data_IF_835039206524
#
_entry.id   IF_835039206524
#
_cell.length_a   1.000
_cell.length_b   1.000
_cell.length_c   1.000
_cell.angle_alpha   90.00
_cell.angle_beta   90.00
_cell.angle_gamma   90.00
#
_symmetry.space_group_name_H-M   'P 1'
#
loop_
_entity.id
_entity.type
_entity.pdbx_description
1 polymer ?
#
# COMPACT_ATOMS: atom_id res chain seq x y z
N UNK A 1 16.90 8.89 -15.80
CA UNK A 1 16.50 7.75 -15.84
C UNK A 1 15.12 7.26 -16.61
N UNK A 2 15.42 6.10 -17.14
CA UNK A 2 13.70 5.30 -18.05
C UNK A 2 13.36 4.22 -16.99
N UNK A 3 12.28 4.16 -17.03
CA UNK A 3 11.56 3.47 -15.75
C UNK A 3 10.00 3.26 -16.43
N UNK A 4 9.94 1.67 -16.21
CA UNK A 4 8.80 0.89 -16.88
C UNK A 4 7.94 0.43 -15.39
N UNK A 5 7.05 0.97 -14.82
CA UNK A 5 5.65 0.78 -14.04
C UNK A 5 4.62 0.02 -14.49
N UNK A 6 5.01 -1.39 -14.15
CA UNK A 6 3.71 -2.51 -14.23
C UNK A 6 2.35 -2.41 -13.05
N UNK A 7 1.79 -2.53 -13.72
CA UNK A 7 0.61 -2.36 -12.59
C UNK A 7 0.74 -1.34 -11.81
N UNK A 8 1.00 0.09 -12.03
CA UNK A 8 1.11 0.78 -11.85
C UNK A 8 0.36 2.17 -10.67
N UNK A 9 -0.92 1.56 -10.70
CA UNK A 9 -2.15 2.27 -10.15
C UNK A 9 -2.02 3.40 -9.71
N UNK A 10 -1.78 4.11 -9.07
CA UNK A 10 -1.60 5.49 -8.58
C UNK A 10 -0.36 6.53 -8.59
N UNK A 11 0.75 5.65 -9.58
CA UNK A 11 1.65 6.11 -9.66
C UNK A 11 2.93 6.47 -8.49
N UNK A 12 2.98 5.29 -7.29
CA UNK A 12 3.44 5.53 -6.20
C UNK A 12 4.71 5.35 -6.56
N UNK A 13 5.23 4.94 -7.37
CA UNK A 13 6.95 4.96 -7.84
C UNK A 13 7.24 6.03 -8.22
N UNK A 14 6.41 6.74 -9.32
CA UNK A 14 6.49 8.13 -9.87
C UNK A 14 6.72 9.37 -8.37
N UNK A 15 5.63 8.86 -7.35
CA UNK A 15 5.82 9.49 -6.44
C UNK A 15 7.61 9.84 -5.33
N UNK A 16 7.74 8.30 -5.41
CA UNK A 16 9.08 7.80 -4.29
C UNK A 16 10.04 8.43 -5.15
N UNK A 17 10.14 8.83 -6.68
CA UNK A 17 11.32 9.59 -7.53
C UNK A 17 11.41 10.68 -7.42
N UNK A 18 10.38 11.36 -7.53
CA UNK A 18 9.54 12.98 -7.27
C UNK A 18 10.53 13.24 -5.88
N UNK A 19 10.14 12.38 -4.89
CA UNK A 19 11.09 12.89 -3.66
C UNK A 19 12.36 12.82 -3.58
N UNK A 20 12.47 11.68 -4.56
CA UNK A 20 14.35 11.67 -4.11
C UNK A 20 14.73 12.69 -5.74
N UNK A 21 13.88 13.43 -5.82
CA UNK A 21 14.60 14.74 -7.22
C UNK A 21 15.82 13.92 -8.08
N UNK A 22 14.91 12.54 -8.23
CA UNK A 22 15.21 11.98 -9.38
C UNK A 22 14.57 11.63 -11.11
N UNK A 23 15.21 12.87 -11.25
CA UNK A 23 14.37 12.48 -13.20
C UNK A 23 14.44 11.48 -13.67
N UNK A 24 12.99 11.24 -14.61
CA UNK A 24 12.72 10.35 -15.31
C UNK A 24 11.67 10.13 -16.46
N UNK A 25 12.12 9.75 -17.56
CA UNK A 25 11.56 9.14 -18.17
C UNK A 25 10.40 7.94 -17.89
N UNK A 26 8.95 7.94 -17.37
CA UNK A 26 8.17 7.50 -16.69
C UNK A 26 7.06 6.70 -17.83
N UNK A 27 7.25 5.45 -18.05
CA UNK A 27 5.95 4.46 -18.77
C UNK A 27 5.72 3.75 -17.85
N UNK A 28 3.77 3.87 -17.68
CA UNK A 28 3.32 3.64 -17.05
C UNK A 28 2.40 2.34 -17.69
N UNK A 29 2.29 0.54 -17.31
CA UNK A 29 0.91 0.12 -17.55
C UNK A 29 0.05 -0.04 -16.58
N UNK A 30 -0.95 0.43 -16.33
CA UNK A 30 -2.12 0.46 -15.85
C UNK A 30 -3.63 0.34 -16.82
N UNK A 31 -4.82 -0.31 -16.21
CA UNK A 31 -5.96 -0.31 -16.52
C UNK A 31 -6.89 0.08 -15.71
N UNK A 32 -7.03 0.40 -15.04
CA UNK A 32 -8.17 0.47 -14.20
C UNK A 32 -8.19 2.21 -14.34
N UNK A 33 -9.32 2.78 -15.07
CA UNK A 33 -9.54 4.08 -15.35
C UNK A 33 -9.40 4.96 -14.39
N UNK A 34 -9.82 4.88 -13.41
CA UNK A 34 -9.73 5.72 -11.88
C UNK A 34 -7.99 6.11 -11.11
N UNK A 35 -7.68 4.77 -11.37
CA UNK A 35 -6.74 5.03 -11.21
C UNK A 35 -5.21 5.97 -12.09
N UNK A 36 -5.52 5.70 -13.12
CA UNK A 36 -4.97 6.50 -14.36
C UNK A 36 -5.37 7.93 -13.83
N UNK A 37 -6.65 8.07 -14.15
CA UNK A 37 -7.34 9.60 -13.81
C UNK A 37 -7.10 10.01 -12.94
N UNK A 38 -6.34 9.15 -11.70
CA UNK A 38 -5.59 9.90 -10.47
C UNK A 38 -4.09 10.46 -10.96
N UNK A 39 -3.29 9.17 -11.73
CA UNK A 39 -1.76 9.47 -12.17
C UNK A 39 -1.96 10.93 -12.77
N UNK A 40 -2.86 10.93 -13.75
CA UNK A 40 -2.59 12.02 -14.41
C UNK A 40 -3.05 13.42 -13.95
N UNK A 41 -3.89 13.63 -13.02
CA UNK A 41 -4.40 14.47 -12.36
C UNK A 41 -2.56 15.01 -11.22
N UNK A 42 -2.00 14.27 -11.23
CA UNK A 42 -0.78 14.81 -10.14
C UNK A 42 0.43 14.80 -10.90
N UNK A 43 0.67 14.08 -12.75
CA UNK A 43 2.03 13.80 -13.54
C UNK A 43 1.22 13.56 -14.65
N UNK A 44 2.38 15.01 -15.34
CA UNK A 44 1.69 15.49 -17.06
C UNK A 44 2.88 14.89 -17.70
N UNK A 45 3.67 14.25 -17.12
CA UNK A 45 4.95 13.19 -18.04
C UNK A 45 4.96 12.05 -17.84
N UNK A 46 3.91 11.21 -17.19
CA UNK A 46 3.79 9.66 -17.42
C UNK A 46 3.32 9.23 -18.98
N UNK A 47 3.79 8.84 -19.24
CA UNK A 47 3.32 7.77 -20.72
C UNK A 47 2.75 7.02 -20.10
N UNK A 48 1.40 6.98 -20.44
CA UNK A 48 0.25 5.68 -19.74
C UNK A 48 0.45 4.65 -21.47
N UNK A 49 0.93 3.64 -21.07
CA UNK A 49 1.56 2.33 -22.34
C UNK A 49 0.19 1.44 -21.99
N UNK A 50 -1.06 1.54 -21.55
CA UNK A 50 -1.74 0.29 -21.67
C UNK A 50 -2.01 -0.66 -20.95
N UNK A 51 -2.24 -1.76 -21.43
CA UNK A 51 -2.64 -3.27 -21.06
C UNK A 51 -0.90 -4.29 -21.10
N UNK A 52 -0.37 -4.01 -19.74
CA UNK A 52 0.84 -5.06 -19.81
C UNK A 52 0.83 -6.28 -21.38
N UNK A 53 -0.77 -6.98 -21.30
CA UNK A 53 -0.88 -8.11 -21.76
C UNK A 53 -0.61 -7.74 -23.70
N UNK A 54 -0.47 -6.34 -23.88
CA UNK A 54 -0.32 -5.93 -25.44
C UNK A 54 0.89 -5.15 -25.36
N UNK A 55 1.68 -5.27 -24.54
CA UNK A 55 3.20 -4.69 -25.10
C UNK A 55 3.95 -5.45 -24.75
N UNK A 56 4.37 -4.96 -26.72
CA UNK A 56 5.38 -5.62 -27.63
C UNK A 56 4.31 -6.82 -28.39
N UNK A 57 3.58 -7.07 -28.53
CA UNK A 57 2.51 -7.51 -29.34
C UNK A 57 2.08 -7.34 -30.25
N UNK A 58 1.38 -5.94 -30.28
CA UNK A 58 1.05 -5.31 -31.50
C UNK A 58 1.40 -3.65 -31.36
N UNK A 59 2.30 -3.13 -32.38
CA UNK A 59 2.61 -1.83 -33.00
C UNK A 59 1.47 -1.03 -32.73
N UNK A 60 1.29 -0.13 -32.00
CA UNK A 60 -0.12 1.13 -32.79
C UNK A 60 1.02 2.34 -32.97
N UNK A 61 1.10 1.92 -34.28
CA UNK A 61 2.29 2.88 -35.06
C UNK A 61 1.44 4.48 -35.11
N UNK A 62 0.84 4.90 -34.67
CA UNK A 62 -0.06 5.97 -34.52
C UNK A 62 0.17 7.26 -33.24
N UNK A 63 0.53 6.60 -32.20
CA UNK A 63 0.78 7.81 -30.99
C UNK A 63 2.16 8.11 -30.96
N UNK A 64 2.92 8.92 -31.26
CA UNK A 64 3.83 9.12 -31.24
C UNK A 64 4.83 9.03 -29.87
N UNK A 65 3.76 9.21 -28.73
CA UNK A 65 4.48 8.97 -27.58
C UNK A 65 4.69 7.22 -27.15
N UNK A 66 4.00 6.86 -27.75
CA UNK A 66 3.94 4.58 -28.07
C UNK A 66 4.99 4.56 -28.59
N UNK A 67 5.39 5.24 -29.73
CA UNK A 67 6.45 4.79 -30.81
C UNK A 67 7.49 5.14 -30.08
N UNK A 68 7.67 5.82 -28.84
CA UNK A 68 9.13 6.06 -28.09
C UNK A 68 9.47 4.43 -27.47
N UNK A 69 8.37 4.30 -26.62
CA UNK A 69 8.20 3.19 -26.41
C UNK A 69 8.69 1.65 -26.33
N UNK A 70 7.64 1.51 -27.69
CA UNK A 70 7.60 0.32 -28.63
C UNK A 70 9.28 0.20 -29.44
N UNK A 71 10.14 1.61 -29.54
CA UNK A 71 11.53 1.61 -30.52
C UNK A 71 12.52 1.37 -29.40
N UNK A 72 12.21 0.84 -27.90
CA UNK A 72 13.31 1.41 -26.99
C UNK A 72 14.28 -0.52 -27.05
N UNK A 73 15.14 -0.28 -27.34
CA UNK A 73 16.28 -1.59 -27.35
C UNK A 73 16.10 -2.27 -25.76
N UNK A 74 16.74 -3.62 -25.83
CA UNK A 74 16.99 -4.51 -24.54
C UNK A 74 17.55 -3.40 -23.84
N UNK A 75 17.71 -3.46 -23.02
CA UNK A 75 18.64 -2.95 -22.27
C UNK A 75 18.87 -1.21 -21.69
N UNK A 76 18.11 -0.63 -22.65
CA UNK A 76 17.34 0.72 -22.54
C UNK A 76 16.64 1.06 -21.01
N UNK A 77 15.56 0.25 -20.63
CA UNK A 77 15.53 0.33 -19.34
C UNK A 77 16.33 0.41 -18.02
N UNK A 78 16.22 1.36 -17.13
CA UNK A 78 16.98 1.15 -16.21
C UNK A 78 16.28 0.83 -14.94
N UNK A 79 14.52 0.83 -15.26
CA UNK A 79 14.16 0.30 -13.86
C UNK A 79 12.79 -0.01 -14.40
N UNK A 80 12.89 -1.52 -14.15
CA UNK A 80 11.50 -2.52 -13.93
C UNK A 80 10.77 -2.24 -12.96
N UNK A 81 9.75 -1.61 -12.53
CA UNK A 81 8.90 -1.71 -11.34
C UNK A 81 7.75 -2.17 -10.91
N UNK A 82 6.74 -3.65 -10.31
CA UNK A 82 5.52 -4.06 -10.23
C UNK A 82 5.29 -4.63 -9.38
N UNK A 83 4.16 -4.27 -8.76
CA UNK A 83 3.12 -5.30 -7.90
C UNK A 83 2.46 -6.23 -8.78
N UNK A 84 2.39 -7.57 -9.30
CA UNK A 84 1.31 -8.28 -10.16
C UNK A 84 -0.15 -8.32 -8.65
N UNK A 85 -1.05 -8.34 -9.27
CA UNK A 85 -2.15 -8.75 -8.60
C UNK A 85 -2.48 -10.20 -7.65
N UNK A 86 -2.16 -9.60 -6.52
CA UNK A 86 -2.08 -10.61 -5.31
C UNK A 86 -3.54 -11.41 -5.03
N UNK A 87 -4.83 -10.81 -5.36
CA UNK A 87 -5.58 -11.13 -5.04
C UNK A 87 -6.09 -13.13 -4.68
N UNK A 88 -5.14 -14.12 -5.59
CA UNK A 88 -5.77 -15.17 -5.40
C UNK A 88 -4.48 -15.65 -4.83
N UNK A 89 -3.30 -14.78 -4.13
CA UNK A 89 -2.34 -15.32 -2.91
C UNK A 89 -2.49 -14.81 -1.47
N UNK A 90 -3.53 -13.52 -1.46
CA UNK A 90 -3.67 -13.10 -0.02
C UNK A 90 -4.48 -13.73 0.51
N UNK A 91 -4.19 -14.36 1.74
CA UNK A 91 -4.95 -15.11 3.39
C UNK A 91 -6.66 -14.42 2.94
N UNK A 92 -6.71 -12.75 2.79
CA UNK A 92 -8.17 -12.85 2.59
C UNK A 92 -8.93 -13.08 2.15
N UNK A 93 -8.63 -13.95 1.03
CA UNK A 93 -9.44 -14.76 0.17
C UNK A 93 -9.30 -15.96 0.57
N UNK A 94 -11.14 -16.35 0.76
CA UNK A 94 -11.38 -17.87 0.96
C UNK A 94 -11.21 -19.38 0.04
N UNK A 95 -11.48 -18.68 -1.41
CA UNK A 95 -10.83 -19.97 -1.73
C UNK A 95 -9.69 -19.39 -3.01
N UNK A 96 -8.34 -20.17 -2.54
CA UNK A 96 -6.75 -18.98 -3.01
C UNK A 96 -7.04 -20.30 -4.40
N UNK A 97 -6.59 -19.87 -5.41
CA UNK A 97 -5.86 -20.46 -6.53
C UNK A 97 -4.70 -20.02 -6.60
N UNK A 98 -3.70 -19.41 -5.93
CA UNK A 98 -2.62 -19.53 -5.67
C UNK A 98 -2.12 -18.65 -7.19
N UNK A 99 -0.67 -18.97 -7.52
CA UNK A 99 -0.40 -18.75 -9.40
C UNK A 99 -1.23 -19.13 -10.21
N UNK A 100 -2.56 -20.17 -10.18
CA UNK A 100 -2.85 -21.02 -11.30
C UNK A 100 -4.25 -19.96 -11.28
N UNK A 101 -4.51 -18.93 -10.61
CA UNK A 101 -5.59 -17.84 -10.37
C UNK A 101 -5.49 -16.82 -11.54
N UNK A 102 -6.30 -16.29 -12.52
CA UNK A 102 -6.23 -15.14 -13.47
C UNK A 102 -5.87 -14.36 -13.49
N UNK A 103 -5.83 -13.63 -11.94
CA UNK A 103 -5.36 -12.44 -12.03
C UNK A 103 -3.58 -12.49 -11.40
N UNK A 104 -3.56 -13.79 -10.56
CA UNK A 104 -1.98 -14.17 -10.25
C UNK A 104 -1.34 -14.64 -11.43
N UNK A 105 -1.85 -15.28 -13.32
CA UNK A 105 -1.16 -15.24 -13.71
C UNK A 105 -0.37 -14.24 -14.82
N UNK A 106 -0.93 -12.81 -13.74
CA UNK A 106 -0.05 -12.10 -14.58
C UNK A 106 1.14 -11.67 -13.95
N UNK A 107 1.51 -12.37 -12.84
CA UNK A 107 3.09 -12.50 -12.66
C UNK A 107 3.93 -12.80 -13.85
N UNK A 108 3.55 -13.57 -14.46
CA UNK A 108 3.91 -14.04 -16.07
C UNK A 108 4.00 -13.32 -16.75
N UNK A 109 3.24 -12.39 -17.34
CA UNK A 109 3.49 -11.33 -17.70
C UNK A 109 4.48 -10.51 -17.01
N UNK A 110 4.47 -9.92 -16.26
CA UNK A 110 5.87 -9.46 -15.21
C UNK A 110 7.23 -9.81 -15.93
N UNK A 111 6.83 -11.35 -15.83
CA UNK A 111 8.24 -11.95 -16.23
C UNK A 111 8.60 -11.85 -17.80
N UNK A 112 7.48 -11.91 -18.01
CA UNK A 112 7.98 -12.07 -20.04
C UNK A 112 8.49 -11.04 -20.27
N UNK A 113 7.99 -9.58 -19.27
CA UNK A 113 8.49 -8.36 -20.05
C UNK A 113 10.17 -7.85 -19.45
N UNK A 114 10.39 -8.41 -18.37
CA UNK A 114 11.68 -8.24 -17.31
C UNK A 114 12.78 -8.95 -18.24
N UNK A 115 12.32 -10.27 -19.21
CA UNK A 115 13.28 -10.90 -20.32
C UNK A 115 13.39 -10.58 -21.44
N UNK A 116 12.20 -9.24 -22.08
CA UNK A 116 12.25 -8.97 -23.34
C UNK A 116 12.93 -7.54 -22.91
N UNK A 117 12.56 -6.48 -21.88
CA UNK A 117 13.14 -5.35 -21.56
C UNK A 117 14.63 -5.57 -21.26
N UNK A 118 15.44 -6.83 -20.18
CA UNK A 118 16.57 -6.66 -19.55
C UNK A 118 16.44 -5.48 -18.88
N UNK A 119 16.22 -4.99 -18.03
CA UNK A 119 16.06 -3.35 -17.21
C UNK A 119 17.61 -3.66 -16.43
N UNK A 120 18.12 -2.80 -16.13
CA UNK A 120 19.33 -2.47 -15.55
C UNK A 120 18.78 -2.92 -14.06
N UNK A 121 17.74 -2.80 -13.14
CA UNK A 121 17.32 -3.02 -12.21
C UNK A 121 15.89 -3.56 -12.26
N UNK A 122 15.56 -4.36 -11.60
CA UNK A 122 14.08 -4.82 -11.00
C UNK A 122 13.60 -4.25 -9.94
N UNK A 123 12.77 -4.44 -9.13
CA UNK A 123 11.74 -4.38 -8.11
C UNK A 123 10.23 -4.86 -8.52
N UNK A 124 9.99 -6.53 -8.07
CA UNK A 124 8.19 -6.66 -7.34
C UNK A 124 8.04 -6.80 -6.28
N UNK A 125 6.84 -6.39 -6.03
CA UNK A 125 6.45 -6.47 -4.69
C UNK A 125 5.44 -7.60 -4.58
N UNK A 126 5.11 -8.05 -3.92
CA UNK A 126 3.83 -8.59 -3.76
C UNK A 126 3.26 -9.13 -2.17
N UNK A 127 2.51 -9.78 -1.28
CA UNK A 127 1.83 -9.66 -0.01
C UNK A 127 3.07 -10.81 0.81
N UNK A 128 3.10 -10.34 1.98
CA UNK A 128 3.94 -11.25 2.24
C UNK A 128 2.67 -12.45 3.17
N UNK A 129 1.70 -11.88 2.90
CA UNK A 129 0.94 -13.59 3.30
C UNK A 129 0.74 -14.63 2.25
N UNK A 130 1.58 -14.74 1.28
CA UNK A 130 1.07 -15.75 0.21
C UNK A 130 1.65 -16.68 0.68
N UNK A 131 1.14 -18.20 0.27
CA UNK A 131 1.74 -19.43 0.03
C UNK A 131 3.38 -19.59 0.47
N UNK A 132 4.21 -20.26 0.92
CA UNK A 132 5.38 -20.64 0.52
C UNK A 132 6.21 -20.77 -0.43
N UNK A 133 4.50 -21.81 -0.81
CA UNK A 133 5.15 -22.41 -2.49
C UNK A 133 5.01 -21.52 -3.01
N UNK A 134 3.72 -20.24 -2.91
CA UNK A 134 4.17 -19.51 -4.20
C UNK A 134 5.44 -18.49 -4.35
N UNK A 135 5.68 -18.35 -2.84
CA UNK A 135 6.85 -17.46 -2.72
C UNK A 135 8.21 -17.88 -3.10
N UNK A 136 7.89 -19.52 -2.94
CA UNK A 136 9.18 -20.17 -3.88
C UNK A 136 9.38 -20.35 -5.51
N UNK A 137 8.04 -20.52 -5.56
CA UNK A 137 8.09 -20.46 -7.50
C UNK A 137 8.49 -18.81 -7.96
N UNK A 138 7.71 -17.69 -7.32
CA UNK A 138 8.27 -16.14 -7.81
C UNK A 138 9.79 -16.52 -7.45
N UNK A 139 10.59 -16.52 -6.29
CA UNK A 139 11.81 -16.64 -6.17
C UNK A 139 12.91 -17.21 -7.50
N UNK A 140 12.85 -18.87 -7.25
CA UNK A 140 13.20 -19.47 -8.84
C UNK A 140 12.81 -18.44 -9.92
N UNK A 141 12.07 -18.41 -10.24
CA UNK A 141 11.50 -17.22 -11.99
C UNK A 141 12.47 -16.38 -11.45
N UNK A 142 12.45 -15.40 -10.71
CA UNK A 142 13.12 -14.24 -10.41
C UNK A 142 14.83 -14.18 -10.17
N UNK A 143 15.33 -15.99 -10.80
CA UNK A 143 16.67 -16.16 -10.71
C UNK A 143 17.50 -16.10 -9.59
N UNK A 144 16.66 -16.89 -8.45
CA UNK A 144 16.53 -17.34 -7.13
C UNK A 144 16.90 -16.05 -6.54
N UNK A 145 16.56 -15.01 -6.85
CA UNK A 145 16.38 -13.77 -5.89
C UNK A 145 15.60 -13.92 -4.85
N UNK A 146 16.26 -13.92 -3.25
CA UNK A 146 15.52 -13.83 -2.66
C UNK A 146 14.76 -12.55 -1.80
N UNK A 147 13.33 -12.23 -1.67
CA UNK A 147 12.87 -11.11 -1.27
C UNK A 147 13.13 -10.91 0.15
N UNK A 148 13.31 -9.52 0.12
CA UNK A 148 13.31 -8.73 1.73
C UNK A 148 11.61 -8.86 1.95
N UNK A 149 11.48 -9.23 3.14
CA UNK A 149 10.22 -8.87 3.74
C UNK A 149 10.28 -7.24 4.52
N UNK A 150 9.38 -5.71 3.98
CA UNK A 150 9.16 -4.91 4.74
C UNK A 150 8.05 -4.16 5.24
N UNK A 151 7.86 -4.17 6.53
CA UNK A 151 6.86 -3.81 7.39
C UNK A 151 6.79 -2.14 6.73
N UNK A 152 5.51 -1.42 6.39
CA UNK A 152 5.80 -0.28 5.93
C UNK A 152 5.94 0.78 7.71
N UNK A 153 5.14 -0.10 8.32
CA UNK A 153 5.28 0.48 10.04
C UNK A 153 6.35 0.99 10.68
N UNK A 154 7.37 0.49 9.82
CA UNK A 154 8.96 1.33 9.85
C UNK A 154 8.72 2.68 9.34
N UNK A 155 8.14 2.88 8.33
CA UNK A 155 8.17 4.36 7.92
C UNK A 155 6.43 5.10 7.54
N UNK A 156 5.72 4.77 8.14
CA UNK A 156 4.65 5.09 8.22
C UNK A 156 4.00 4.51 9.58
N UNK A 157 2.09 5.25 9.91
CA UNK A 157 1.74 4.60 10.75
C UNK A 157 0.66 3.67 10.41
N UNK A 158 1.00 2.64 9.12
CA UNK A 158 0.20 1.18 9.13
C UNK A 158 0.92 0.18 8.91
N UNK A 159 0.41 -0.94 9.65
CA UNK A 159 0.92 -2.08 9.79
C UNK A 159 0.44 -2.70 8.21
N UNK A 160 1.62 -2.89 7.34
CA UNK A 160 1.58 -3.15 5.64
C UNK A 160 2.75 -4.09 5.81
N UNK A 161 2.66 -5.61 5.81
CA UNK A 161 3.82 -6.23 5.36
C UNK A 161 4.03 -7.06 3.69
N UNK A 162 4.97 -6.64 3.03
CA UNK A 162 5.23 -7.18 1.60
C UNK A 162 6.53 -7.62 1.16
N UNK A 163 6.96 -8.49 0.78
CA UNK A 163 7.73 -8.94 0.23
C UNK A 163 8.11 -8.24 -1.32
N UNK A 164 10.16 -7.84 -1.26
CA UNK A 164 10.06 -7.34 -2.26
C UNK A 164 11.11 -7.82 -2.90
N UNK A 165 11.07 -8.39 -4.14
CA UNK A 165 12.35 -9.18 -4.79
C UNK A 165 13.01 -7.99 -5.79
N UNK A 166 14.38 -7.52 -5.86
CA UNK A 166 15.33 -6.94 -5.88
C UNK A 166 16.44 -7.14 -6.50
N UNK A 167 16.51 -7.33 -7.96
CA UNK A 167 17.71 -7.64 -8.80
C UNK A 167 18.26 -6.76 -9.44
N UNK A 168 19.45 -6.86 -9.63
CA UNK A 168 20.07 -5.60 -10.44
C UNK A 168 21.17 -6.77 -11.59
N UNK A 169 21.08 -6.10 -13.31
CA UNK A 169 21.74 -7.17 -13.85
C UNK A 169 23.18 -6.53 -13.99
N UNK A 170 23.57 -7.70 -14.10
CA UNK A 170 25.53 -7.84 -13.79
C UNK A 170 26.05 -8.59 -15.09
N UNK A 171 26.92 -8.31 -15.58
CA UNK A 171 27.13 -9.20 -16.84
C UNK A 171 26.47 -10.33 -17.43
N UNK A 172 25.34 -10.17 -17.49
CA UNK A 172 23.92 -10.46 -18.55
C UNK A 172 23.25 -11.44 -17.40
N UNK A 173 23.49 -11.48 -16.08
CA UNK A 173 23.15 -12.11 -15.11
C UNK A 173 22.19 -11.26 -14.54
N UNK A 174 21.35 -11.86 -13.53
CA UNK A 174 20.54 -10.84 -12.47
C UNK A 174 21.34 -11.49 -11.22
N UNK A 175 21.62 -10.52 -9.82
CA UNK A 175 21.79 -10.58 -8.74
C UNK A 175 21.17 -10.05 -7.72
N UNK A 176 21.08 -10.48 -6.58
CA UNK A 176 20.56 -9.68 -5.66
C UNK A 176 20.83 -8.54 -5.81
N UNK A 177 20.01 -7.57 -5.08
CA UNK A 177 20.41 -6.52 -4.13
C UNK A 177 20.24 -6.25 -3.12
N UNK A 178 21.00 -6.19 -2.00
CA UNK A 178 20.95 -6.12 -0.43
C UNK A 178 20.53 -4.98 -0.28
N UNK A 179 19.00 -5.27 0.54
CA UNK A 179 18.49 -3.94 0.92
C UNK A 179 18.38 -4.39 2.19
N UNK A 180 18.27 -3.12 3.29
CA UNK A 180 18.72 -3.17 4.90
C UNK A 180 17.14 -2.83 5.28
N UNK A 181 17.07 -3.16 6.44
CA UNK A 181 15.89 -2.93 6.78
C UNK A 181 15.96 -1.52 7.36
N UNK A 182 14.45 -0.45 7.11
CA UNK A 182 14.38 1.01 7.47
C UNK A 182 14.46 0.91 8.87
N UNK A 183 14.64 2.05 9.28
CA UNK A 183 14.69 2.31 11.16
C UNK A 183 13.49 3.24 10.93
N UNK A 184 12.79 2.71 11.95
CA UNK A 184 11.45 2.89 12.44
C UNK A 184 11.33 4.68 12.53
N UNK A 185 10.89 5.61 12.42
CA UNK A 185 10.65 6.74 11.99
C UNK A 185 9.63 7.07 12.99
N UNK A 186 9.18 6.09 13.63
CA UNK A 186 7.79 6.30 15.32
C UNK A 186 6.69 7.35 14.57
N UNK A 187 6.54 6.91 13.71
CA UNK A 187 5.15 7.57 13.12
C UNK A 187 4.07 6.92 13.26
N UNK A 188 2.84 7.88 14.69
CA UNK A 188 2.24 6.89 14.80
C UNK A 188 0.96 7.33 14.33
N UNK A 189 -0.48 6.38 14.76
CA UNK A 189 -1.66 6.61 13.97
C UNK A 189 -1.77 8.33 14.61
N UNK A 190 -1.74 8.50 15.75
CA UNK A 190 -2.38 9.89 16.20
C UNK A 190 -1.82 10.44 15.36
N UNK A 191 -0.68 11.02 14.99
CA UNK A 191 0.67 11.89 14.14
C UNK A 191 -0.38 12.15 12.60
N UNK A 192 -1.13 11.14 12.14
CA UNK A 192 -1.78 11.30 10.87
C UNK A 192 -3.43 11.67 10.81
N UNK A 193 -3.84 11.40 12.00
CA UNK A 193 -5.60 11.40 12.14
C UNK A 193 -5.86 13.38 11.77
N UNK A 194 -6.71 13.51 11.07
CA UNK A 194 -7.42 15.34 11.63
C UNK A 194 -8.28 15.07 12.90
N UNK A 195 -8.92 14.34 13.16
CA UNK A 195 -9.98 14.54 14.59
C UNK A 195 -9.98 13.47 15.25
N UNK A 196 -10.16 13.20 16.13
CA UNK A 196 -10.64 12.39 17.28
C UNK A 196 -9.84 10.98 17.57
N UNK A 197 -9.86 10.10 18.42
CA UNK A 197 -9.07 9.23 19.19
C UNK A 197 -8.77 7.92 18.42
N UNK A 198 -7.99 7.34 18.47
CA UNK A 198 -7.48 5.88 18.18
C UNK A 198 -6.98 5.37 18.94
N UNK A 199 -7.28 3.99 19.09
CA UNK A 199 -6.70 3.05 20.23
C UNK A 199 -5.91 2.10 20.18
N UNK A 200 -5.00 2.32 18.69
CA UNK A 200 -4.09 1.94 18.39
C UNK A 200 -2.46 2.70 18.09
N UNK A 201 -1.57 2.43 18.46
CA UNK A 201 -0.48 2.87 17.79
C UNK A 201 0.07 2.63 16.28
N UNK A 202 -0.50 1.79 15.68
CA UNK A 202 -0.22 1.85 14.39
C UNK A 202 -1.77 1.17 13.39
N UNK A 203 -1.34 2.04 12.46
CA UNK A 203 -3.18 1.05 11.80
C UNK A 203 -3.02 0.12 11.80
N UNK A 204 -4.05 -0.60 10.94
CA UNK A 204 -4.44 -1.98 10.25
C UNK A 204 -3.88 -1.80 9.01
N UNK A 205 -3.73 -2.91 8.04
CA UNK A 205 -3.01 -2.46 6.50
C UNK A 205 -4.74 -1.81 5.58
N UNK A 206 -4.37 -0.78 5.51
CA UNK A 206 -5.40 -0.09 4.71
C UNK A 206 -5.68 -1.19 3.35
N UNK A 207 -6.40 -2.29 2.97
CA UNK A 207 -7.12 -2.95 1.84
C UNK A 207 -8.01 -1.99 0.96
N UNK A 208 -8.02 -2.79 -0.30
CA UNK A 208 -8.62 -1.89 -1.48
C UNK A 208 -10.25 -1.92 -1.18
N UNK A 209 -10.92 -3.05 -0.01
CA UNK A 209 -12.14 -2.89 0.19
C UNK A 209 -12.19 -1.59 1.61
N UNK A 210 -11.43 -1.00 1.86
CA UNK A 210 -11.68 -0.05 2.75
C UNK A 210 -12.83 0.74 2.79
N UNK A 211 -13.22 1.28 1.65
CA UNK A 211 -14.64 1.97 1.49
C UNK A 211 -16.05 1.43 1.86
N UNK A 212 -15.82 -0.17 2.11
CA UNK A 212 -17.10 -0.96 2.85
C UNK A 212 -17.58 -0.25 4.44
N UNK A 213 -16.91 0.39 4.86
CA UNK A 213 -16.48 0.99 5.97
C UNK A 213 -16.15 -0.23 6.91
N UNK A 214 -15.89 0.42 8.08
CA UNK A 214 -15.66 -0.31 9.43
C UNK A 214 -17.00 -0.32 10.39
N UNK A 215 -17.49 -1.57 10.98
CA UNK A 215 -18.46 -1.69 11.48
C UNK A 215 -17.73 -2.04 12.85
N UNK A 216 -18.29 -1.77 14.54
CA UNK A 216 -17.27 -1.81 15.28
C UNK A 216 -17.33 -3.51 15.77
N UNK A 217 -18.15 -4.45 14.94
CA UNK A 217 -18.03 -5.94 15.38
C UNK A 217 -17.01 -6.49 14.60
N UNK A 218 -16.64 -6.26 13.33
CA UNK A 218 -15.74 -6.44 12.62
C UNK A 218 -14.17 -5.52 12.78
N UNK A 219 -14.45 -4.64 13.60
CA UNK A 219 -12.89 -3.88 13.87
C UNK A 219 -12.38 -4.89 15.16
N UNK A 220 -13.42 -4.86 16.10
CA UNK A 220 -13.04 -5.45 17.16
C UNK A 220 -12.24 -7.07 17.15
N UNK A 221 -13.26 -7.87 16.79
CA UNK A 221 -13.52 -9.20 16.30
C UNK A 221 -12.67 -9.71 15.27
N UNK A 222 -12.06 -9.12 13.54
CA UNK A 222 -11.52 -9.74 12.87
C UNK A 222 -10.14 -8.71 12.41
N UNK A 223 -10.16 -7.80 13.44
CA UNK A 223 -8.96 -6.56 13.41
C UNK A 223 -8.39 -6.29 11.99
N UNK A 224 -9.76 -5.21 11.08
CA UNK A 224 -9.89 -4.87 10.13
C UNK A 224 -10.11 -3.16 9.99
N UNK A 225 -9.93 -2.70 9.23
CA UNK A 225 -10.56 -1.63 8.59
C UNK A 225 -10.60 -0.55 9.75
N UNK A 226 -9.14 0.19 9.73
CA UNK A 226 -8.81 1.21 10.67
C UNK A 226 -10.10 1.75 11.39
N UNK A 227 -10.63 2.14 12.56
CA UNK A 227 -11.86 3.39 12.99
C UNK A 227 -10.93 3.97 13.25
N UNK A 228 -11.31 5.74 13.39
CA UNK A 228 -11.33 6.54 14.46
C UNK A 228 -12.75 7.05 15.65
N UNK A 229 -12.30 6.97 16.66
CA UNK A 229 -13.33 7.37 17.63
C UNK A 229 -13.64 8.97 17.76
N UNK A 230 -14.73 9.40 17.74
CA UNK A 230 -15.15 11.11 18.62
C UNK A 230 -15.33 11.12 19.61
N UNK A 231 -15.63 10.26 20.56
CA UNK A 231 -15.60 9.89 21.69
C UNK A 231 -14.50 9.26 22.92
N UNK A 232 -14.69 9.25 23.59
CA UNK A 232 -13.35 8.43 24.53
C UNK A 232 -13.64 7.17 24.01
N UNK A 233 -12.58 6.27 24.21
CA UNK A 233 -12.47 4.66 24.09
C UNK A 233 -12.95 3.96 25.39
N UNK A 234 -14.00 3.15 25.31
CA UNK A 234 -13.99 1.81 26.43
C UNK A 234 -13.33 0.65 26.18
N UNK A 235 -12.32 0.67 27.05
CA UNK A 235 -11.20 -0.57 27.17
C UNK A 235 -12.24 -1.54 27.92
N UNK A 236 -12.78 -1.53 28.57
CA UNK A 236 -13.55 -2.62 29.10
C UNK A 236 -14.57 -2.28 30.31
N UNK A 237 -14.68 -3.36 30.98
CA UNK A 237 -15.77 -3.18 31.85
C UNK A 237 -15.02 -4.23 33.11
N UNK A 238 -15.65 -3.77 34.44
CA UNK A 238 -15.74 -4.68 35.84
C UNK A 238 -17.02 -5.54 35.79
N UNK A 239 -17.31 -6.43 36.62
CA UNK A 239 -18.30 -7.25 36.97
C UNK A 239 -19.55 -7.11 35.35
N UNK A 240 -20.84 -7.26 35.63
CA UNK A 240 -21.98 -7.37 34.98
C UNK A 240 -22.05 -6.11 34.03
N UNK A 241 -20.94 -4.97 34.08
CA UNK A 241 -20.81 -4.01 33.03
C UNK A 241 -21.88 -2.91 33.32
N UNK A 242 -21.84 -2.65 34.67
CA UNK A 242 -23.17 -1.27 34.75
C UNK A 242 -22.14 0.12 34.87
N UNK A 243 -23.21 0.59 34.72
CA UNK A 243 -22.70 2.32 34.17
C UNK A 243 -21.05 2.60 35.10
N UNK A 244 -21.39 2.18 36.18
CA UNK A 244 -20.47 2.21 37.21
C UNK A 244 -18.91 1.30 37.03
N UNK A 245 -18.95 0.45 36.28
CA UNK A 245 -18.06 -0.31 36.42
C UNK A 245 -17.14 -0.76 34.76
N UNK A 246 -17.67 0.64 34.05
CA UNK A 246 -17.04 0.65 33.13
C UNK A 246 -15.37 0.94 32.55
N UNK A 247 -14.60 0.73 32.12
CA UNK A 247 -12.91 1.65 31.86
C UNK A 247 -13.04 2.20 30.45
N UNK A 248 -12.56 3.52 30.77
CA UNK A 248 -11.84 3.90 29.66
C UNK A 248 -10.59 4.99 29.28
N UNK A 249 -10.14 4.89 28.41
CA UNK A 249 -8.29 4.89 27.96
C UNK A 249 -8.65 6.58 28.48
N UNK A 250 -7.61 6.98 29.64
CA UNK A 250 -6.82 8.11 29.92
C UNK A 250 -6.81 9.35 28.89
N UNK A 251 -6.57 8.54 27.90
CA UNK A 251 -5.91 9.11 26.34
C UNK A 251 -7.36 10.34 25.38
N UNK A 252 -8.10 9.66 26.41
CA UNK A 252 -9.49 10.60 25.62
C UNK A 252 -9.99 11.73 26.42
N UNK A 253 -10.89 12.64 26.28
CA UNK A 253 -11.81 13.52 27.41
C UNK A 253 -12.44 12.69 28.31
N UNK A 254 -12.71 13.48 29.43
CA UNK A 254 -13.24 12.98 29.88
C UNK A 254 -14.60 12.84 30.03
N UNK A 255 -15.69 11.95 30.78
CA UNK A 255 -16.95 12.17 30.48
C UNK A 255 -17.80 13.29 31.74
N UNK A 256 -18.76 14.07 31.38
CA UNK A 256 -19.72 14.94 32.45
C UNK A 256 -19.35 14.31 33.59
N UNK A 257 -19.17 14.74 34.74
CA UNK A 257 -18.95 14.44 36.10
C UNK A 257 -20.71 14.85 36.24
N UNK A 258 -21.42 13.27 36.81
CA UNK A 258 -22.86 13.90 37.93
C UNK A 258 -22.41 14.30 39.31
N UNK A 259 -23.89 14.53 38.99
CA UNK A 259 -24.51 15.43 40.85
C UNK A 259 -23.87 14.44 41.45
N UNK A 260 -23.83 13.02 41.57
CA UNK A 260 -24.13 11.92 42.65
C UNK A 260 -22.55 11.17 42.56
N UNK A 261 -21.78 11.30 41.71
CA UNK A 261 -20.29 11.15 42.05
C UNK A 261 -19.58 10.40 42.93
N UNK A 262 -19.38 9.68 43.43
CA UNK A 262 -18.60 9.54 44.55
C UNK A 262 -18.96 8.01 44.86
N UNK A 263 -17.35 7.50 44.67
CA UNK A 263 -17.63 5.81 45.51
C UNK A 263 -17.55 4.92 44.63
N UNK A 264 -17.21 3.59 44.92
CA UNK A 264 -17.19 2.79 43.68
C UNK A 264 -19.02 2.22 43.23
N UNK A 265 -18.84 2.37 42.31
CA UNK A 265 -20.33 2.45 42.15
C UNK A 265 -20.96 3.32 41.63
N UNK A 266 -20.99 4.53 41.87
CA UNK A 266 -21.64 5.73 41.47
C UNK A 266 -21.31 5.74 39.95
N UNK A 267 -22.60 6.54 39.15
CA UNK A 267 -22.83 6.78 38.27
C UNK A 267 -21.57 7.57 36.75
N UNK A 268 -20.62 8.12 37.32
CA UNK A 268 -19.94 8.90 37.27
C UNK A 268 -18.60 8.12 36.43
N UNK A 269 -18.25 7.18 36.68
CA UNK A 269 -17.41 6.54 36.18
C UNK A 269 -17.68 5.35 34.64
N UNK A 270 -17.50 5.75 33.97
CA UNK A 270 -17.55 5.15 32.97
C UNK A 270 -18.08 5.25 31.44
N UNK A 271 -17.70 5.18 30.83
CA UNK A 271 -18.24 5.55 29.45
C UNK A 271 -18.78 4.56 28.32
N UNK A 272 -19.89 4.42 28.29
CA UNK A 272 -20.48 3.63 27.06
C UNK A 272 -20.27 4.18 25.63
N UNK A 273 -19.28 3.55 24.86
CA UNK A 273 -19.59 4.15 23.54
C UNK A 273 -20.69 4.01 22.30
N UNK A 274 -21.70 5.01 22.25
CA UNK A 274 -22.25 4.67 21.78
C UNK A 274 -22.08 6.10 20.94
N UNK A 275 -20.78 6.25 20.61
CA UNK A 275 -20.31 7.23 19.61
C UNK A 275 -20.15 7.00 18.68
N UNK A 276 -20.00 7.93 17.04
CA UNK A 276 -20.04 7.60 15.77
C UNK A 276 -18.47 7.36 15.73
N UNK A 277 -18.20 6.45 15.57
CA UNK A 277 -16.84 5.94 15.15
C UNK A 277 -16.65 5.90 13.86
N UNK A 278 -16.00 6.84 13.16
CA UNK A 278 -15.72 7.26 11.58
C UNK A 278 -14.46 6.31 10.91
N UNK A 279 -14.58 6.17 9.66
CA UNK A 279 -13.69 5.53 8.72
C UNK A 279 -12.19 6.75 8.91
N UNK A 280 -11.26 6.38 8.44
CA UNK A 280 -9.94 7.58 8.05
C UNK A 280 -10.80 7.86 6.73
N UNK A 281 -10.29 9.35 6.84
CA UNK A 281 -10.54 9.75 5.63
C UNK A 281 -9.64 9.74 4.32
N UNK A 282 -9.83 9.90 3.07
CA UNK A 282 -9.01 9.82 2.02
C UNK A 282 -7.95 10.41 2.64
N UNK A 283 -7.94 12.02 2.73
CA UNK A 283 -6.77 12.54 3.20
C UNK A 283 -5.39 11.73 4.21
N UNK A 284 -5.85 11.16 5.28
CA UNK A 284 -5.70 10.20 6.43
C UNK A 284 -5.27 8.67 6.06
N UNK A 285 -5.88 8.04 5.04
CA UNK A 285 -5.51 6.96 3.63
C UNK A 285 -4.17 7.66 2.94
N UNK A 286 -3.93 8.71 2.29
CA UNK A 286 -3.01 9.50 1.77
C UNK A 286 -1.65 9.41 2.79
N UNK A 287 -1.54 9.91 3.73
CA UNK A 287 -0.41 10.33 5.15
C UNK A 287 -0.40 8.46 5.48
N UNK A 288 -0.81 7.81 5.36
CA UNK A 288 -0.66 6.22 5.78
C UNK A 288 0.32 5.87 4.36
N UNK A 289 -0.31 5.62 3.36
CA UNK A 289 0.91 5.65 2.20
C UNK A 289 1.42 6.06 1.87
N UNK A 290 2.01 7.34 2.17
CA UNK A 290 2.96 8.30 2.46
C UNK A 290 2.49 9.22 0.93
N UNK A 291 2.04 9.45 0.34
CA UNK A 291 1.07 10.24 -0.52
C UNK A 291 0.93 11.54 -0.23
N UNK A 292 1.19 12.85 -1.20
CA UNK A 292 0.35 14.23 -0.31
C UNK A 292 -0.83 13.84 -0.18
N UNK A 293 -1.47 14.98 1.01
CA UNK A 293 -3.04 15.39 0.96
C UNK A 293 -3.25 15.91 0.31
N UNK A 294 -4.91 15.14 -0.62
CA UNK A 294 -5.73 15.24 -1.71
C UNK A 294 -5.09 14.44 -2.71
N UNK A 295 -4.60 13.81 -2.48
CA UNK A 295 -3.91 12.98 -4.44
C UNK A 295 -4.97 12.04 -4.69
N UNK A 296 -5.71 11.90 -4.51
CA UNK A 296 -6.61 11.23 -4.72
C UNK A 296 -8.27 11.81 -4.52
N UNK A 297 -7.99 13.24 -4.72
CA UNK A 297 -9.45 14.00 -4.65
C UNK A 297 -10.18 13.95 -6.31
N UNK A 298 -9.32 13.76 -6.68
CA UNK A 298 -9.96 13.84 -8.70
C UNK A 298 -11.18 12.51 -8.70
N UNK A 299 -11.11 11.81 -7.66
CA UNK A 299 -12.09 10.80 -7.82
C UNK A 299 -12.90 10.73 -6.95
N UNK A 300 -13.93 9.73 -7.33
CA UNK A 300 -14.87 9.26 -5.81
C UNK A 300 -14.11 9.11 -4.38
N UNK A 301 -14.54 9.03 -3.03
CA UNK A 301 -14.03 8.56 -2.13
C UNK A 301 -14.13 6.86 -2.14
N UNK A 302 -14.97 6.47 -2.52
CA UNK A 302 -15.15 5.01 -2.77
C UNK A 302 -14.08 4.61 -3.98
N UNK A 303 -13.45 5.07 -5.12
CA UNK A 303 -12.18 4.87 -5.81
C UNK A 303 -10.93 5.22 -5.43
N UNK A 304 -10.84 6.15 -4.28
CA UNK A 304 -9.86 6.64 -3.94
C UNK A 304 -9.74 5.77 -2.85
N UNK A 305 -9.94 5.06 -1.82
CA UNK A 305 -9.97 4.29 -1.06
C UNK A 305 -9.21 2.83 -1.55
N UNK A 306 -9.90 2.51 -2.56
CA UNK A 306 -9.40 1.62 -3.54
C UNK A 306 -8.02 1.61 -4.11
N UNK A 307 -8.34 2.75 -4.61
CA UNK A 307 -6.61 2.71 -5.11
C UNK A 307 -5.57 3.04 -3.99
N UNK A 308 -6.01 3.78 -3.12
CA UNK A 308 -4.44 3.57 -1.95
C UNK A 308 -4.55 1.89 -1.29
N UNK A 309 -5.46 1.86 -1.16
CA UNK A 309 -5.48 0.11 -0.59
C UNK A 309 -4.79 -1.23 -1.50
N UNK A 310 -4.90 -0.84 -2.85
CA UNK A 310 -4.13 -1.30 -3.87
C UNK A 310 -2.32 -1.01 -4.25
N UNK A 311 -2.60 0.38 -3.91
CA UNK A 311 -1.36 1.49 -4.35
C UNK A 311 0.39 0.36 -3.20
N UNK A 312 1.69 1.12 -3.26
CA UNK A 312 2.45 0.70 -3.03
C UNK A 312 2.51 1.68 -1.65
N UNK A 313 3.27 1.52 -0.58
CA UNK A 313 3.71 3.00 -0.10
C UNK A 313 4.77 3.36 -0.17
N UNK A 314 4.48 4.80 -0.45
CA UNK A 314 5.71 5.32 -1.29
C UNK A 314 7.16 5.82 0.10
N UNK A 315 6.86 5.92 1.24
CA UNK A 315 8.20 5.58 1.67
C UNK A 315 9.13 4.29 1.53
N UNK A 316 8.38 2.94 1.45
CA UNK A 316 9.11 2.12 1.63
C UNK A 316 9.69 1.82 -0.18
N UNK A 317 9.29 2.12 -0.73
CA UNK A 317 9.83 2.28 -2.29
C UNK A 317 10.76 3.20 -2.64
N UNK A 318 10.77 4.69 -1.91
CA UNK A 318 11.73 5.53 -1.56
C UNK A 318 13.26 4.79 -1.05
N UNK A 319 12.59 4.04 -0.14
CA UNK A 319 13.70 3.24 0.83
C UNK A 319 14.57 2.17 0.02
N UNK A 320 13.61 1.55 -0.48
CA UNK A 320 14.44 0.63 -2.05
C UNK A 320 15.23 1.62 -3.02
N UNK A 321 14.29 2.86 -3.12
CA UNK A 321 15.34 3.20 -4.42
C UNK A 321 16.41 3.99 -4.22
N UNK A 322 16.57 4.32 -2.97
CA UNK A 322 17.73 4.95 -2.47
C UNK A 322 19.27 3.60 -2.15
N UNK A 323 18.92 2.74 -1.59
CA UNK A 323 19.56 1.53 -1.77
C UNK A 323 20.06 1.06 -3.36
N UNK A 324 19.10 1.29 -3.92
CA UNK A 324 19.76 1.35 -6.01
C UNK A 324 20.46 2.55 -6.23
N UNK A 325 20.12 3.55 -5.72
CA UNK A 325 20.81 4.73 -6.61
C UNK A 325 22.27 4.84 -6.33
N UNK A 326 22.37 4.42 -4.94
CA UNK A 326 24.00 4.33 -4.14
C UNK A 326 24.92 3.33 -5.21
N UNK A 327 24.10 2.48 -6.15
CA UNK A 327 24.81 1.63 -7.27
C UNK A 327 24.79 1.76 -8.60
N UNK A 328 24.23 2.95 -8.86
CA UNK A 328 24.13 3.60 -10.38
C UNK A 328 25.13 4.27 -10.73
#
# INVERSE_FOLDING_TARGET
MKVLSLFDGISAARQALKELNIDCQYYASEIDKFAIQVSKANYDDIVHIGDIKNLFKYHDINDSRHSQFYNMKRGEIDLLIGGSPCQDLSIAKKDRKGLQGNRSSLFYEYLRLLNEVRPKFFILENVASMSKASKEIITKELFDIEPIMINSALLTAQNRKRLYWVGKLVNGKYKQVKIEQPKDKEIYLKDIIEEGYVNRVKSYCLDANYFKGGNLKSYFEKGRRQLVFNKPIRLGHFNKGGQGDRVYSIKGKSICLSANSGGKGAKTGLYKIEGVARMLSTIECCRLQGFPDNYVSIVSNTQGYKSLGNSFTVPVIKHILKSISSVL
#
